data_IF_074498968280
#
_entry.id   IF_074498968280
#
_cell.length_a   1.000
_cell.length_b   1.000
_cell.length_c   1.000
_cell.angle_alpha   90.00
_cell.angle_beta   90.00
_cell.angle_gamma   90.00
#
_symmetry.space_group_name_H-M   'P 1'
#
loop_
_entity.id
_entity.type
_entity.pdbx_description
1 polymer ?
#
# COMPACT_ATOMS: atom_id res chain seq x y z
N UNK A 1 16.78 -56.03 22.92
CA UNK A 1 16.46 -54.70 22.29
C UNK A 1 15.18 -54.18 21.41
N UNK A 2 14.33 -53.77 22.01
CA UNK A 2 13.04 -53.40 21.17
C UNK A 2 13.05 -52.08 20.90
N UNK A 3 13.24 -52.15 19.13
CA UNK A 3 13.52 -50.81 18.30
C UNK A 3 12.12 -49.94 18.31
N UNK A 4 11.64 -48.89 18.83
CA UNK A 4 10.34 -47.84 18.81
C UNK A 4 10.87 -47.30 17.69
N UNK A 5 9.84 -47.54 16.15
CA UNK A 5 9.92 -46.79 15.11
C UNK A 5 8.86 -45.66 15.15
N UNK A 6 9.04 -44.53 15.51
CA UNK A 6 8.99 -43.29 15.47
C UNK A 6 8.05 -42.99 14.00
N UNK A 7 6.64 -43.13 14.32
CA UNK A 7 6.01 -42.98 13.03
C UNK A 7 5.47 -41.04 13.00
N UNK A 8 6.49 -40.48 11.97
CA UNK A 8 6.47 -38.63 11.76
C UNK A 8 4.55 -39.28 11.11
N UNK A 9 3.69 -38.63 11.72
CA UNK A 9 2.60 -38.34 11.13
C UNK A 9 2.91 -37.52 10.02
N UNK A 10 2.61 -36.80 8.62
CA UNK A 10 2.87 -36.04 8.25
C UNK A 10 0.81 -35.80 7.52
N UNK A 11 1.38 -34.67 8.46
CA UNK A 11 -0.08 -33.57 8.20
C UNK A 11 -0.20 -32.85 6.78
N UNK A 12 -1.03 -33.69 6.08
CA UNK A 12 -1.17 -33.03 4.74
C UNK A 12 -1.90 -31.82 4.68
N UNK A 13 -2.05 -30.69 5.08
CA UNK A 13 -2.46 -29.51 4.96
C UNK A 13 -3.28 -29.25 3.58
N UNK A 14 -4.38 -30.04 3.23
CA UNK A 14 -5.01 -29.42 2.12
C UNK A 14 -5.36 -28.50 2.52
N UNK A 15 -5.07 -26.94 1.64
CA UNK A 15 -5.39 -25.78 0.99
C UNK A 15 -6.81 -26.03 0.84
N UNK A 16 -7.71 -25.97 1.39
CA UNK A 16 -9.19 -25.80 0.98
C UNK A 16 -9.44 -24.35 0.01
N UNK A 17 -8.64 -24.24 -0.88
CA UNK A 17 -8.71 -23.06 -2.22
C UNK A 17 -10.35 -23.38 -2.32
N UNK A 18 -11.18 -22.12 -1.84
CA UNK A 18 -12.58 -21.58 -2.56
C UNK A 18 -12.65 -22.11 -4.16
N UNK A 19 -13.11 -22.97 -4.76
CA UNK A 19 -13.25 -23.36 -5.58
C UNK A 19 -13.43 -22.15 -6.35
N UNK A 20 -12.78 -21.72 -8.07
CA UNK A 20 -13.33 -20.44 -8.68
C UNK A 20 -14.86 -20.75 -8.85
N UNK A 21 -15.26 -19.34 -9.21
CA UNK A 21 -16.81 -19.54 -9.10
C UNK A 21 -16.31 -19.04 -10.81
N UNK A 22 -17.45 -19.97 -11.24
CA UNK A 22 -17.80 -19.68 -12.78
C UNK A 22 -17.59 -18.84 -13.42
N UNK A 23 -17.24 -17.79 -14.31
CA UNK A 23 -17.47 -16.63 -14.81
C UNK A 23 -18.96 -17.03 -15.48
N UNK A 24 -19.67 -15.86 -15.74
CA UNK A 24 -21.32 -16.06 -16.61
C UNK A 24 -20.99 -16.27 -18.24
N UNK A 25 -21.45 -16.73 -19.06
CA UNK A 25 -20.90 -16.73 -20.05
C UNK A 25 -21.70 -15.32 -20.71
N UNK A 26 -21.76 -14.31 -20.40
CA UNK A 26 -22.53 -13.12 -20.44
C UNK A 26 -21.65 -11.81 -21.24
N UNK A 27 -22.00 -11.38 -21.87
CA UNK A 27 -21.23 -10.18 -22.68
C UNK A 27 -20.33 -9.61 -21.69
N UNK A 28 -20.80 -9.32 -19.96
CA UNK A 28 -20.43 -8.53 -19.24
C UNK A 28 -19.07 -9.66 -18.68
N UNK A 29 -19.56 -10.50 -18.71
CA UNK A 29 -19.03 -12.01 -18.20
C UNK A 29 -17.50 -12.00 -19.30
N UNK A 30 -17.46 -12.25 -20.26
CA UNK A 30 -16.45 -12.17 -21.32
C UNK A 30 -15.84 -10.90 -21.04
N UNK A 31 -15.87 -9.77 -20.89
CA UNK A 31 -15.19 -8.89 -20.62
C UNK A 31 -14.17 -8.74 -19.08
N UNK A 32 -14.80 -9.37 -18.15
CA UNK A 32 -14.20 -9.83 -17.04
C UNK A 32 -12.88 -10.37 -17.19
N UNK A 33 -13.28 -12.04 -17.88
CA UNK A 33 -13.13 -13.10 -18.28
C UNK A 33 -11.65 -12.63 -18.83
N UNK A 34 -11.89 -11.96 -20.10
CA UNK A 34 -10.66 -11.22 -20.90
C UNK A 34 -9.85 -10.58 -20.14
N UNK A 35 -10.33 -9.49 -19.21
CA UNK A 35 -9.10 -8.63 -18.05
C UNK A 35 -8.07 -9.72 -17.10
N UNK A 36 -9.02 -10.60 -16.58
CA UNK A 36 -8.39 -11.57 -15.11
C UNK A 36 -7.29 -12.91 -16.46
N UNK A 37 -8.01 -13.19 -18.14
CA UNK A 37 -6.98 -14.02 -18.35
C UNK A 37 -5.55 -13.13 -19.02
N UNK A 38 -5.84 -11.76 -19.66
CA UNK A 38 -4.82 -10.55 -19.83
C UNK A 38 -3.28 -10.50 -18.56
N UNK A 39 -4.18 -10.21 -17.56
CA UNK A 39 -3.53 -10.10 -16.42
C UNK A 39 -2.85 -11.96 -16.21
N UNK A 40 -3.24 -12.56 -16.22
CA UNK A 40 -2.78 -13.95 -15.97
C UNK A 40 -1.86 -14.39 -16.56
N UNK A 41 -1.89 -13.93 -18.06
CA UNK A 41 -1.30 -14.66 -19.19
C UNK A 41 0.11 -14.33 -18.79
N UNK A 42 0.63 -13.13 -18.25
CA UNK A 42 1.87 -12.33 -18.24
C UNK A 42 2.36 -12.30 -19.62
N UNK A 43 1.39 -12.32 -20.20
CA UNK A 43 2.01 -12.32 -22.24
C UNK A 43 1.92 -11.10 -22.73
N UNK A 44 2.76 -10.44 -23.47
CA UNK A 44 2.44 -8.59 -24.13
C UNK A 44 2.00 -9.06 -25.23
N UNK A 45 1.86 -9.87 -26.19
CA UNK A 45 0.72 -10.42 -26.88
C UNK A 45 -0.88 -10.44 -26.81
N UNK A 46 -0.77 -11.15 -25.89
CA UNK A 46 -2.16 -11.71 -25.29
C UNK A 46 -3.04 -10.32 -24.46
N UNK A 47 -1.91 -9.33 -23.93
CA UNK A 47 -2.64 -8.49 -23.19
C UNK A 47 -2.90 -7.43 -24.20
N UNK A 48 -2.17 -6.98 -25.14
CA UNK A 48 -2.36 -6.20 -26.20
C UNK A 48 -3.51 -6.64 -26.78
N UNK A 49 -3.96 -7.96 -27.20
CA UNK A 49 -5.15 -8.55 -28.16
C UNK A 49 -6.27 -8.47 -26.77
N UNK A 50 -6.03 -7.79 -25.72
CA UNK A 50 -7.25 -7.18 -24.87
C UNK A 50 -7.33 -5.83 -25.06
N UNK A 51 -6.02 -5.26 -25.21
CA UNK A 51 -6.58 -4.12 -24.65
C UNK A 51 -7.14 -3.34 -26.31
N UNK A 52 -6.96 -4.04 -27.37
CA UNK A 52 -6.92 -3.66 -28.79
C UNK A 52 -8.84 -4.27 -28.46
N UNK A 53 -9.09 -5.27 -28.25
CA UNK A 53 -10.24 -5.96 -27.79
C UNK A 53 -11.34 -4.98 -27.28
N UNK A 54 -10.72 -4.46 -26.36
CA UNK A 54 -11.93 -3.57 -25.40
C UNK A 54 -11.42 -2.34 -25.21
N UNK A 55 -10.82 -2.19 -26.73
CA UNK A 55 -9.97 -0.35 -26.16
C UNK A 55 -9.71 0.50 -25.77
N UNK A 56 -8.83 -0.24 -24.90
CA UNK A 56 -8.31 0.28 -23.35
C UNK A 56 -7.33 1.23 -23.53
N UNK A 57 -7.22 2.41 -22.91
CA UNK A 57 -6.65 3.07 -22.60
C UNK A 57 -4.86 3.05 -22.12
N UNK A 58 -4.73 2.11 -21.72
CA UNK A 58 -3.68 1.60 -21.19
C UNK A 58 -2.47 0.85 -21.65
N UNK A 59 -1.32 0.75 -21.47
CA UNK A 59 -0.33 0.54 -21.81
C UNK A 59 -0.01 -1.46 -21.32
N UNK A 60 0.61 -2.13 -22.18
CA UNK A 60 0.89 -3.65 -21.79
C UNK A 60 1.20 -3.47 -20.54
N UNK A 61 2.66 -2.58 -20.35
CA UNK A 61 2.95 -3.00 -19.09
C UNK A 61 2.68 -2.71 -17.90
N UNK A 62 1.23 -1.84 -18.25
CA UNK A 62 0.29 -1.73 -16.97
C UNK A 62 -0.39 -2.51 -16.33
N UNK A 63 -0.10 -3.69 -16.72
CA UNK A 63 -1.47 -5.01 -16.87
C UNK A 63 0.11 -6.39 -16.40
N UNK A 64 1.29 -6.04 -16.77
CA UNK A 64 2.28 -7.09 -16.32
C UNK A 64 2.88 -5.91 -14.96
N UNK A 65 2.56 -5.16 -14.50
CA UNK A 65 2.83 -4.77 -13.17
C UNK A 65 1.80 -4.75 -12.30
N UNK A 66 0.14 -4.89 -12.62
CA UNK A 66 -0.67 -5.88 -12.26
C UNK A 66 -0.80 -7.35 -11.99
N UNK A 67 0.09 -7.91 -12.83
CA UNK A 67 0.49 -9.40 -12.69
C UNK A 67 1.57 -9.35 -11.97
N UNK A 68 2.22 -8.69 -11.76
CA UNK A 68 3.99 -8.79 -10.19
C UNK A 68 3.03 -8.46 -8.91
N UNK A 69 1.76 -7.57 -8.99
CA UNK A 69 1.59 -7.04 -7.80
C UNK A 69 0.89 -8.15 -7.59
N UNK A 70 -0.22 -8.73 -7.70
CA UNK A 70 -1.23 -9.48 -7.29
C UNK A 70 -1.29 -10.96 -8.00
N UNK A 71 -0.13 -11.52 -8.48
CA UNK A 71 0.02 -12.59 -8.79
C UNK A 71 -1.11 -13.13 -9.83
N UNK A 72 -1.68 -14.31 -10.41
CA UNK A 72 -3.14 -15.05 -10.71
C UNK A 72 -4.13 -14.24 -10.10
N UNK A 73 -4.95 -13.78 -10.92
CA UNK A 73 -5.89 -13.79 -10.24
C UNK A 73 -7.30 -14.52 -10.70
N UNK A 74 -8.26 -14.60 -9.30
CA UNK A 74 -9.83 -15.67 -9.72
C UNK A 74 -10.48 -15.27 -9.14
N UNK A 75 -11.72 -15.95 -9.90
CA UNK A 75 -13.04 -15.18 -9.31
C UNK A 75 -13.33 -15.93 -7.80
N UNK A 76 -13.61 -15.38 -6.79
CA UNK A 76 -14.45 -16.37 -5.80
C UNK A 76 -15.70 -16.13 -5.77
N UNK A 77 -16.53 -15.52 -5.96
CA UNK A 77 -17.84 -15.04 -6.14
C UNK A 77 -18.18 -14.09 -6.81
N UNK A 78 -19.52 -14.11 -7.27
CA UNK A 78 -20.27 -13.49 -8.09
C UNK A 78 -21.37 -12.83 -7.45
N UNK A 79 -21.29 -11.23 -7.23
CA UNK A 79 -22.12 -10.69 -6.61
C UNK A 79 -23.35 -10.16 -7.33
N UNK A 80 -22.89 -9.74 -8.79
CA UNK A 80 -24.55 -9.36 -9.16
C UNK A 80 -23.84 -10.00 -11.02
N UNK A 81 -25.09 -10.87 -11.56
CA UNK A 81 -24.80 -11.39 -13.08
C UNK A 81 -26.15 -10.47 -13.88
N UNK A 82 -25.93 -9.65 -14.52
CA UNK A 82 -26.83 -9.07 -15.23
C UNK A 82 -26.31 -9.20 -16.84
N UNK A 83 -27.12 -9.47 -17.97
CA UNK A 83 -25.95 -9.62 -19.17
C UNK A 83 -24.97 -8.67 -19.88
N UNK A 84 -25.29 -7.41 -19.28
CA UNK A 84 -24.24 -5.99 -19.45
C UNK A 84 -23.52 -5.78 -18.02
N UNK A 85 -23.87 -5.99 -17.29
CA UNK A 85 -23.04 -5.60 -15.74
C UNK A 85 -22.85 -6.85 -14.86
N UNK A 86 -21.82 -6.82 -14.62
CA UNK A 86 -21.30 -8.32 -13.36
C UNK A 86 -20.70 -7.32 -12.49
N UNK A 87 -20.69 -7.74 -11.62
CA UNK A 87 -19.87 -7.68 -10.14
C UNK A 87 -19.47 -8.53 -9.31
N UNK A 88 -17.99 -8.94 -9.45
CA UNK A 88 -17.31 -10.09 -8.65
C UNK A 88 -16.12 -9.70 -8.18
N UNK A 89 -15.86 -10.71 -6.26
CA UNK A 89 -15.26 -11.06 -5.71
C UNK A 89 -13.97 -11.55 -6.62
N UNK A 90 -12.81 -10.79 -6.68
CA UNK A 90 -11.51 -11.69 -7.29
C UNK A 90 -10.19 -11.99 -6.36
N UNK A 91 -10.26 -13.05 -6.34
CA UNK A 91 -8.69 -13.16 -5.06
C UNK A 91 -8.01 -13.12 -5.71
N UNK A 92 -6.38 -12.80 -5.23
CA UNK A 92 -5.19 -12.71 -5.77
C UNK A 92 -3.99 -13.88 -5.18
N UNK A 93 -3.69 -14.58 -5.94
CA UNK A 93 -2.36 -15.29 -5.71
C UNK A 93 -1.20 -15.10 -4.61
N UNK A 94 -0.71 -13.51 -4.88
CA UNK A 94 0.34 -13.25 -3.90
C UNK A 94 -0.40 -12.46 -2.52
N UNK A 95 -1.68 -12.36 -2.37
CA UNK A 95 -2.13 -11.44 -1.20
C UNK A 95 -3.35 -12.72 -1.02
N UNK A 96 -3.38 -11.87 0.50
CA UNK A 96 -4.87 -12.74 0.91
C UNK A 96 -6.14 -11.91 0.77
N UNK A 97 -6.02 -10.59 -0.28
CA UNK A 97 -6.72 -9.13 0.25
C UNK A 97 -7.53 -9.50 -1.61
N UNK A 98 -8.82 -8.93 -1.29
CA UNK A 98 -9.92 -9.36 -2.50
C UNK A 98 -10.15 -7.98 -3.40
N UNK A 99 -10.20 -7.89 -4.25
CA UNK A 99 -10.61 -6.82 -5.39
C UNK A 99 -12.14 -7.24 -5.51
N UNK A 100 -13.23 -5.96 -5.24
CA UNK A 100 -14.56 -5.92 -5.64
C UNK A 100 -14.28 -5.21 -7.71
N UNK A 101 -14.58 -6.37 -8.46
CA UNK A 101 -14.41 -6.00 -9.80
C UNK A 101 -15.69 -5.65 -10.37
N UNK A 102 -15.93 -4.68 -11.20
CA UNK A 102 -17.01 -4.12 -11.47
C UNK A 102 -17.23 -4.07 -13.35
N UNK A 103 -17.40 -4.54 -13.54
CA UNK A 103 -17.87 -4.49 -15.66
C UNK A 103 -19.24 -4.35 -16.09
N UNK A 104 -19.02 -3.05 -17.18
CA UNK A 104 -20.28 -2.57 -17.77
C UNK A 104 -20.00 -2.70 -18.83
N UNK A 105 -20.52 -2.90 -19.87
CA UNK A 105 -20.48 -2.96 -21.47
C UNK A 105 -21.71 -2.43 -22.26
N UNK A 106 -21.47 -2.07 -23.25
CA UNK A 106 -22.44 -1.08 -23.94
C UNK A 106 -23.24 -2.53 -24.92
N UNK A 107 -24.64 -2.41 -24.63
CA UNK A 107 -25.59 -3.22 -24.72
C UNK A 107 -25.32 -3.59 -26.61
N UNK A 108 -24.99 -2.68 -27.55
CA UNK A 108 -24.89 -2.47 -28.47
C UNK A 108 -23.75 -3.01 -29.29
N UNK A 109 -22.95 -2.95 -28.49
CA UNK A 109 -21.15 -3.49 -28.48
C UNK A 109 -20.42 -3.91 -27.79
N UNK A 110 -20.72 -4.77 -27.30
CA UNK A 110 -20.34 -5.71 -26.09
C UNK A 110 -18.82 -5.71 -25.56
N UNK A 111 -17.97 -5.29 -26.99
CA UNK A 111 -16.38 -5.07 -26.94
C UNK A 111 -16.37 -3.59 -26.37
N UNK A 112 -17.02 -2.81 -25.76
CA UNK A 112 -16.95 -1.58 -25.60
C UNK A 112 -17.00 -1.18 -24.10
N UNK A 113 -16.14 -1.36 -23.37
CA UNK A 113 -16.39 -1.31 -21.58
C UNK A 113 -16.82 0.54 -21.67
N UNK A 114 -17.89 0.71 -20.72
CA UNK A 114 -18.40 1.72 -20.78
C UNK A 114 -18.02 2.05 -19.12
N UNK A 115 -18.17 0.88 -17.96
CA UNK A 115 -17.50 0.87 -16.94
C UNK A 115 -16.37 0.55 -16.30
N UNK A 116 -15.63 0.08 -15.79
CA UNK A 116 -14.90 -0.87 -14.93
C UNK A 116 -14.04 -0.24 -13.90
N UNK A 117 -14.07 -0.78 -13.23
CA UNK A 117 -13.74 -0.77 -11.48
C UNK A 117 -13.29 -1.79 -10.91
N UNK A 118 -11.72 -1.73 -10.75
CA UNK A 118 -11.26 -2.91 -9.66
C UNK A 118 -10.44 -2.23 -8.23
N UNK A 119 -11.54 -2.42 -7.44
CA UNK A 119 -11.45 -1.95 -5.90
C UNK A 119 -10.88 -3.00 -4.98
N UNK A 120 -9.53 -2.35 -4.07
CA UNK A 120 -9.42 -3.25 -2.72
C UNK A 120 -10.74 -3.57 -1.73
N UNK A 121 -10.67 -4.48 -1.22
CA UNK A 121 -12.10 -4.35 -0.16
C UNK A 121 -12.08 -5.50 0.66
N UNK A 122 -12.47 -4.98 1.63
CA UNK A 122 -12.64 -6.10 2.87
C UNK A 122 -12.99 -7.49 2.56
N UNK A 123 -12.39 -8.92 2.77
CA UNK A 123 -12.81 -10.20 2.34
C UNK A 123 -14.37 -10.33 3.13
N UNK A 124 -15.55 -10.69 2.27
CA UNK A 124 -16.78 -10.73 2.83
C UNK A 124 -16.54 -12.09 3.83
N UNK A 125 -17.19 -11.86 4.87
CA UNK A 125 -17.64 -13.14 5.79
C UNK A 125 -17.65 -14.42 5.25
N UNK A 126 -18.63 -14.55 4.05
CA UNK A 126 -18.85 -16.20 3.21
C UNK A 126 -17.14 -16.40 2.76
N UNK A 127 -15.81 -15.94 2.66
CA UNK A 127 -15.21 -15.63 2.02
C UNK A 127 -13.63 -15.76 3.19
N UNK A 128 -14.41 -15.52 4.21
CA UNK A 128 -13.77 -15.22 5.18
C UNK A 128 -12.12 -16.65 5.45
N UNK A 129 -11.19 -16.08 5.52
CA UNK A 129 -9.68 -17.16 6.07
C UNK A 129 -9.94 -17.52 7.47
N UNK A 130 -9.98 -18.82 7.33
CA UNK A 130 -9.99 -19.42 8.86
C UNK A 130 -9.18 -18.56 9.71
N UNK A 131 -9.52 -18.34 10.90
CA UNK A 131 -8.45 -18.18 11.86
C UNK A 131 -7.42 -19.04 12.83
N UNK A 132 -6.42 -19.05 12.73
CA UNK A 132 -5.78 -20.02 13.31
C UNK A 132 -5.41 -19.54 15.15
N UNK A 133 -4.82 -20.42 15.78
CA UNK A 133 -4.12 -20.15 17.10
C UNK A 133 -2.77 -19.32 16.50
N UNK A 134 -1.96 -18.50 17.74
CA UNK A 134 -0.90 -17.75 17.66
C UNK A 134 0.17 -18.94 17.06
N UNK A 135 0.23 -19.81 17.69
CA UNK A 135 1.27 -20.78 17.40
C UNK A 135 1.17 -20.86 15.79
N UNK A 136 0.41 -21.79 15.48
CA UNK A 136 -0.07 -22.05 13.70
C UNK A 136 0.02 -20.85 12.72
N UNK A 137 -0.09 -20.01 13.36
CA UNK A 137 -0.40 -19.09 12.60
C UNK A 137 0.70 -18.27 12.54
N UNK A 138 2.11 -18.14 13.14
CA UNK A 138 3.03 -18.08 13.18
C UNK A 138 4.31 -19.09 12.27
N UNK A 139 3.91 -20.01 12.65
CA UNK A 139 3.93 -21.42 11.70
C UNK A 139 3.82 -21.30 10.19
N UNK A 140 2.50 -20.95 9.95
CA UNK A 140 2.24 -20.66 8.39
C UNK A 140 2.73 -19.46 7.83
N UNK A 141 2.86 -18.53 8.66
CA UNK A 141 3.68 -17.14 8.15
C UNK A 141 5.36 -17.64 7.88
N UNK A 142 5.80 -18.11 8.84
CA UNK A 142 7.29 -18.46 8.32
C UNK A 142 7.66 -19.51 7.66
N UNK A 143 7.03 -20.42 7.27
CA UNK A 143 7.10 -21.43 6.48
C UNK A 143 6.71 -20.84 4.89
N UNK A 144 5.70 -19.64 5.14
CA UNK A 144 5.52 -19.20 3.67
C UNK A 144 6.81 -18.30 3.36
N UNK A 145 6.85 -17.57 4.39
CA UNK A 145 8.13 -16.88 3.61
C UNK A 145 9.45 -17.80 3.60
N UNK A 146 10.04 -19.00 4.27
CA UNK A 146 10.82 -19.62 4.04
C UNK A 146 10.87 -19.93 2.78
N UNK A 147 9.48 -20.10 2.18
CA UNK A 147 9.82 -21.22 0.74
C UNK A 147 9.37 -19.82 -0.38
N UNK A 148 9.08 -18.59 0.08
CA UNK A 148 9.45 -17.40 -0.84
C UNK A 148 10.86 -17.22 -1.06
N UNK A 149 11.82 -17.13 0.09
CA UNK A 149 12.84 -16.90 0.31
C UNK A 149 13.68 -18.25 -0.29
N UNK A 150 13.64 -19.17 -0.35
CA UNK A 150 14.18 -20.01 -1.03
C UNK A 150 13.83 -20.14 -2.60
N UNK A 151 13.39 -19.51 -2.64
CA UNK A 151 12.57 -19.66 -4.18
C UNK A 151 12.93 -18.08 -5.10
N UNK A 152 13.99 -17.57 -4.29
CA UNK A 152 14.53 -15.83 -4.52
C UNK A 152 13.58 -14.88 -4.74
N UNK A 153 12.39 -15.41 -3.96
CA UNK A 153 10.94 -14.33 -4.43
C UNK A 153 10.77 -13.42 -2.90
N UNK A 154 11.28 -13.52 -2.08
CA UNK A 154 11.64 -12.81 -0.66
C UNK A 154 13.09 -12.12 -0.32
N UNK A 155 13.08 -10.89 0.15
CA UNK A 155 14.52 -10.42 0.54
C UNK A 155 13.74 -9.59 1.67
N UNK A 156 13.87 -9.42 3.00
CA UNK A 156 12.98 -8.98 3.90
C UNK A 156 13.43 -8.89 5.07
N UNK A 157 12.21 -8.02 6.40
CA UNK A 157 12.13 -8.21 7.16
C UNK A 157 11.09 -8.59 8.08
N UNK A 158 10.40 -9.27 9.46
CA UNK A 158 9.16 -9.35 9.65
C UNK A 158 8.91 -9.41 11.59
N UNK A 159 8.34 -8.13 11.65
CA UNK A 159 8.00 -7.98 13.42
C UNK A 159 6.60 -8.32 13.18
N UNK A 160 6.70 -8.94 14.28
CA UNK A 160 5.08 -9.63 14.93
C UNK A 160 4.97 -9.37 16.73
N UNK A 161 4.50 -8.40 17.38
CA UNK A 161 4.41 -7.99 18.44
C UNK A 161 2.56 -8.14 18.69
N UNK A 162 2.76 -8.70 20.15
CA UNK A 162 1.01 -8.92 20.43
C UNK A 162 1.57 -8.65 22.01
N UNK A 163 0.12 -8.21 22.71
CA UNK A 163 -0.05 -7.69 24.24
C UNK A 163 1.60 -7.79 24.67
N UNK A 164 2.17 -6.34 23.86
CA UNK A 164 3.60 -5.75 24.26
C UNK A 164 4.99 -7.27 24.49
N UNK A 165 4.11 -8.31 23.49
CA UNK A 165 5.31 -9.17 23.74
C UNK A 165 5.89 -9.73 22.17
N UNK A 166 7.14 -9.61 21.99
CA UNK A 166 7.72 -9.84 20.76
C UNK A 166 7.62 -11.32 20.42
N UNK A 167 6.63 -11.97 19.35
CA UNK A 167 6.38 -12.84 18.79
C UNK A 167 7.60 -13.51 17.70
N UNK A 168 7.55 -12.44 17.03
CA UNK A 168 9.02 -12.71 15.33
C UNK A 168 9.46 -11.31 15.64
N UNK A 169 10.68 -11.44 15.28
CA UNK A 169 11.53 -10.60 14.45
C UNK A 169 12.75 -11.33 14.27
N UNK A 170 12.47 -11.31 12.90
CA UNK A 170 13.33 -12.43 11.81
C UNK A 170 13.82 -11.57 10.25
N UNK A 171 14.67 -11.79 9.74
CA UNK A 171 15.45 -11.31 8.50
C UNK A 171 15.52 -12.92 7.24
N UNK A 172 15.52 -12.06 6.38
CA UNK A 172 15.70 -13.47 5.40
C UNK A 172 16.59 -12.40 3.74
N UNK A 173 17.31 -13.61 3.46
CA UNK A 173 17.92 -12.65 2.41
C UNK A 173 19.08 -11.88 2.53
N UNK A 174 19.24 -11.09 1.54
CA UNK A 174 20.41 -10.34 1.46
C UNK A 174 20.10 -8.57 1.11
N UNK A 175 20.72 -7.73 2.48
CA UNK A 175 20.97 -6.84 2.11
C UNK A 175 21.33 -6.21 0.74
N UNK A 176 22.60 -6.58 0.45
CA UNK A 176 23.27 -6.32 -0.88
C UNK A 176 23.54 -8.01 -0.91
N UNK A 177 22.78 -7.67 -2.41
CA UNK A 177 22.72 -9.49 -3.17
C UNK A 177 24.27 -9.77 -4.10
N UNK A 178 24.89 -8.75 -4.60
CA UNK A 178 25.81 -9.10 -5.12
C UNK A 178 27.64 -9.24 -3.76
N UNK A 179 27.34 -8.53 -3.11
CA UNK A 179 28.27 -9.00 -1.90
C UNK A 179 27.86 -9.89 -1.39
N UNK A 180 26.74 -10.62 -1.38
CA UNK A 180 25.91 -11.65 -0.80
C UNK A 180 26.34 -11.07 1.42
N UNK A 181 25.54 -9.69 1.44
CA UNK A 181 25.70 -9.48 2.66
C UNK A 181 24.54 -9.66 3.55
N UNK A 182 24.24 -10.64 4.73
CA UNK A 182 22.81 -10.64 4.57
C UNK A 182 22.14 -9.20 5.26
N UNK A 183 20.87 -9.37 5.91
CA UNK A 183 19.96 -9.17 6.03
C UNK A 183 19.65 -9.11 7.33
N UNK A 184 19.52 -7.99 8.05
CA UNK A 184 19.70 -8.21 9.81
C UNK A 184 18.14 -7.23 9.94
N UNK A 185 17.41 -7.54 11.14
CA UNK A 185 16.25 -6.73 11.77
C UNK A 185 16.61 -5.38 11.96
N UNK A 186 18.21 -4.88 11.93
CA UNK A 186 18.19 -3.57 12.23
C UNK A 186 18.53 -2.77 11.05
N UNK A 187 18.64 -3.54 10.18
CA UNK A 187 18.72 -2.95 8.52
C UNK A 187 17.73 -1.50 8.66
N UNK A 188 17.68 -0.36 7.60
CA UNK A 188 17.15 0.38 7.19
C UNK A 188 16.40 -0.19 5.60
N UNK A 189 15.02 -0.05 5.56
CA UNK A 189 14.95 0.17 4.25
C UNK A 189 13.77 1.34 4.06
N UNK A 190 13.05 1.03 2.83
CA UNK A 190 12.85 2.02 2.08
C UNK A 190 10.79 2.15 2.16
N UNK A 191 10.51 2.96 2.80
CA UNK A 191 9.21 2.44 3.23
C UNK A 191 7.76 2.74 2.08
N UNK A 192 7.91 3.82 0.90
CA UNK A 192 7.30 4.06 -0.02
C UNK A 192 6.33 4.81 0.60
N UNK A 193 5.21 4.80 -0.22
CA UNK A 193 4.00 5.20 0.84
C UNK A 193 3.44 5.15 1.88
N UNK A 194 4.56 4.01 2.66
CA UNK A 194 3.91 4.32 3.84
C UNK A 194 4.46 5.84 4.56
N UNK A 195 5.09 6.17 4.44
CA UNK A 195 5.44 7.92 4.77
C UNK A 195 4.07 8.65 5.12
N UNK A 196 3.19 8.17 3.99
CA UNK A 196 2.27 9.20 4.53
C UNK A 196 1.13 9.24 5.71
N UNK A 197 1.14 8.49 6.30
CA UNK A 197 0.90 8.08 7.62
C UNK A 197 1.55 9.11 8.24
N UNK A 198 2.66 9.47 8.50
CA UNK A 198 3.82 10.64 9.04
C UNK A 198 3.66 11.93 8.50
N UNK A 199 3.21 12.42 7.20
CA UNK A 199 2.51 13.91 6.66
C UNK A 199 0.91 13.94 7.18
N UNK A 200 0.15 12.60 8.00
CA UNK A 200 -1.17 12.97 7.92
C UNK A 200 -1.02 13.34 9.53
N UNK A 201 -0.06 12.60 10.31
CA UNK A 201 0.44 13.13 11.20
C UNK A 201 0.64 14.11 11.34
N UNK A 202 1.23 14.74 11.27
CA UNK A 202 1.72 16.12 10.66
C UNK A 202 0.94 17.20 10.78
N UNK A 203 -0.19 16.67 9.50
CA UNK A 203 -1.21 17.59 9.33
C UNK A 203 -1.99 17.94 10.29
N UNK A 204 -2.58 16.44 10.85
CA UNK A 204 -3.50 16.44 12.30
C UNK A 204 -3.38 17.10 13.37
N UNK A 205 -1.80 17.10 13.76
CA UNK A 205 -0.92 18.37 14.44
C UNK A 205 -1.22 19.78 14.28
N UNK A 206 -1.17 19.89 13.27
CA UNK A 206 -1.40 21.40 13.00
C UNK A 206 -3.16 21.85 12.98
N UNK A 207 -4.19 20.75 12.91
CA UNK A 207 -5.18 20.75 13.09
C UNK A 207 -5.92 21.06 14.56
N UNK A 208 -5.02 20.07 15.03
CA UNK A 208 -5.13 20.31 16.80
C UNK A 208 -4.85 21.12 17.46
N UNK A 209 -3.70 22.03 16.98
CA UNK A 209 -3.67 23.22 17.17
C UNK A 209 -4.33 24.58 16.65
N UNK A 210 -5.05 24.39 15.72
CA UNK A 210 -5.77 25.03 15.12
C UNK A 210 -5.45 25.94 14.10
N UNK A 211 -4.02 25.50 13.76
CA UNK A 211 -3.37 26.22 12.69
C UNK A 211 -3.56 25.63 11.08
N UNK A 212 -4.61 24.55 11.05
CA UNK A 212 -4.97 24.20 10.18
C UNK A 212 -6.84 23.58 10.36
N UNK A 213 -7.49 23.99 9.40
CA UNK A 213 -8.93 23.15 9.01
C UNK A 213 -8.80 21.96 8.47
N UNK A 214 -9.58 20.90 8.73
CA UNK A 214 -9.92 20.16 7.35
C UNK A 214 -10.92 20.74 6.23
N UNK A 215 -11.64 21.37 6.36
CA UNK A 215 -12.44 22.35 5.34
C UNK A 215 -11.49 23.66 5.21
N UNK A 216 -10.37 23.75 5.14
CA UNK A 216 -9.90 24.65 4.58
C UNK A 216 -9.15 24.58 3.49
N UNK A 217 -9.12 25.27 2.39
CA UNK A 217 -8.69 24.84 1.23
C UNK A 217 -7.39 25.19 0.96
N UNK A 218 -7.07 24.43 -0.44
CA UNK A 218 -5.77 24.37 -0.48
C UNK A 218 -5.12 26.10 -1.15
N UNK A 219 -6.34 27.10 -1.35
CA UNK A 219 -5.82 28.08 -1.87
C UNK A 219 -5.70 29.02 -0.38
N UNK A 220 -6.57 28.75 -0.03
CA UNK A 220 -6.18 29.43 1.66
C UNK A 220 -4.65 29.26 2.15
N UNK A 221 -4.05 27.67 2.16
CA UNK A 221 -3.18 27.88 3.11
C UNK A 221 -1.93 27.97 1.77
N UNK A 222 -2.17 27.93 0.56
CA UNK A 222 -0.93 28.05 -0.32
C UNK A 222 -1.52 29.56 -1.75
N UNK A 223 -1.57 30.50 -0.76
CA UNK A 223 -1.77 31.58 -1.82
C UNK A 223 -0.61 31.48 -2.78
N UNK A 224 -1.67 31.89 -4.12
CA UNK A 224 -1.34 32.01 -5.70
C UNK A 224 -1.38 30.47 -5.96
N UNK A 225 -1.83 29.43 -5.82
CA UNK A 225 -1.46 28.19 -6.23
C UNK A 225 -2.51 28.30 -7.64
N UNK A 226 -1.19 27.80 -8.67
CA UNK A 226 -1.58 28.07 -10.24
C UNK A 226 -3.09 27.49 -10.85
N UNK A 227 -3.29 26.38 -10.02
CA UNK A 227 -5.01 25.77 -10.70
C UNK A 227 -6.23 26.39 -9.70
N UNK A 228 -7.02 27.20 -9.74
CA UNK A 228 -7.96 28.34 -9.56
C UNK A 228 -8.77 27.28 -8.84
N UNK A 229 -9.35 26.00 -9.80
CA UNK A 229 -10.17 24.95 -9.39
C UNK A 229 -9.60 23.99 -7.79
N UNK A 230 -8.75 23.82 -7.79
CA UNK A 230 -7.79 23.14 -6.83
C UNK A 230 -7.53 23.97 -5.75
N UNK A 231 -7.41 25.09 -5.98
CA UNK A 231 -7.16 25.97 -4.80
C UNK A 231 -8.36 26.38 -4.23
N UNK A 232 -9.37 26.71 -5.00
CA UNK A 232 -10.66 26.73 -4.13
C UNK A 232 -11.45 25.91 -3.64
N UNK A 233 -11.17 24.54 -4.50
CA UNK A 233 -12.69 23.31 -3.88
C UNK A 233 -11.95 22.45 -3.05
N UNK A 234 -10.33 22.31 -3.54
CA UNK A 234 -9.66 20.58 -2.92
C UNK A 234 -9.13 21.61 -1.50
N UNK A 235 -10.17 20.27 -0.19
CA UNK A 235 -9.54 20.69 0.78
C UNK A 235 -8.83 19.67 2.10
N UNK A 236 -8.12 20.18 3.19
CA UNK A 236 -7.39 19.59 3.61
C UNK A 236 -7.75 18.20 3.70
N UNK A 237 -9.14 17.74 4.22
CA UNK A 237 -9.68 16.58 4.01
C UNK A 237 -9.77 15.85 2.69
N UNK A 238 -10.02 16.87 1.94
CA UNK A 238 -9.82 15.77 0.71
C UNK A 238 -8.24 15.38 0.42
N UNK A 239 -7.52 16.11 0.46
CA UNK A 239 -5.96 15.64 0.02
C UNK A 239 -6.10 14.16 1.18
N UNK A 240 -6.23 14.41 2.48
CA UNK A 240 -6.31 13.14 3.29
C UNK A 240 -6.72 11.66 3.14
N UNK A 241 -7.54 12.16 2.00
CA UNK A 241 -8.87 10.82 2.05
C UNK A 241 -8.76 10.38 0.58
N UNK A 242 -7.85 10.84 -0.56
CA UNK A 242 -7.32 11.12 -1.82
C UNK A 242 -9.05 11.37 -2.59
N UNK A 243 -9.77 12.03 -2.63
CA UNK A 243 -11.27 12.70 -2.92
C UNK A 243 -10.83 14.08 -3.52
N UNK A 244 -9.52 14.66 -3.54
CA UNK A 244 -9.37 15.86 -3.95
C UNK A 244 -9.33 16.11 -6.12
N UNK A 245 -9.30 14.79 -6.39
CA UNK A 245 -9.21 14.57 -7.75
C UNK A 245 -7.49 15.23 -8.14
N UNK A 246 -6.84 15.21 -7.11
CA UNK A 246 -5.20 16.15 -7.91
C UNK A 246 -4.25 15.14 -8.64
N UNK A 247 -4.89 13.62 -8.70
CA UNK A 247 -4.14 12.98 -9.60
C UNK A 247 -2.69 12.74 -9.51
N UNK A 248 -1.90 11.87 -9.85
CA UNK A 248 -0.53 11.30 -9.38
C UNK A 248 0.80 11.86 -9.95
N UNK A 249 2.00 12.18 -9.19
CA UNK A 249 3.48 12.42 -9.92
C UNK A 249 3.74 11.51 -10.92
N UNK A 250 3.53 10.45 -10.95
CA UNK A 250 4.35 9.07 -11.74
C UNK A 250 3.96 9.44 -13.29
N UNK A 251 4.91 8.86 -13.83
CA UNK A 251 4.76 9.03 -15.31
C UNK A 251 6.03 9.68 -16.04
N UNK A 252 5.47 10.07 -17.28
CA UNK A 252 6.92 11.01 -18.25
C UNK A 252 7.51 11.93 -17.84
N UNK A 253 6.31 12.93 -17.13
CA UNK A 253 7.33 14.13 -16.34
C UNK A 253 7.97 13.77 -15.29
N UNK A 254 7.88 12.87 -14.43
CA UNK A 254 8.28 12.46 -13.46
C UNK A 254 9.39 11.46 -13.39
N UNK A 255 9.79 10.90 -14.80
CA UNK A 255 10.90 9.60 -15.25
C UNK A 255 12.14 11.09 -15.30
N UNK A 256 11.60 12.12 -16.08
CA UNK A 256 12.49 12.70 -16.88
C UNK A 256 13.12 14.02 -16.08
N UNK A 257 12.36 14.28 -14.98
CA UNK A 257 12.63 15.10 -14.16
C UNK A 257 12.44 14.36 -12.88
N UNK A 258 12.98 13.56 -12.72
CA UNK A 258 12.98 12.79 -10.80
C UNK A 258 14.01 13.47 -9.89
N UNK A 259 15.41 13.65 -10.81
CA UNK A 259 16.35 13.79 -10.31
C UNK A 259 16.78 15.29 -10.03
N UNK A 260 15.72 16.22 -10.40
CA UNK A 260 15.95 17.78 -10.62
C UNK A 260 14.53 18.10 -9.36
N UNK A 261 13.80 17.37 -9.17
CA UNK A 261 12.37 17.48 -8.00
C UNK A 261 13.49 17.48 -6.85
N UNK A 262 13.73 18.77 -6.21
CA UNK A 262 14.63 18.65 -4.68
C UNK A 262 14.18 19.23 -3.67
N UNK A 263 12.81 19.90 -4.18
CA UNK A 263 11.87 20.31 -2.87
C UNK A 263 10.52 19.86 -3.45
N UNK A 264 9.74 19.92 -1.89
CA UNK A 264 8.38 20.07 -2.30
C UNK A 264 8.01 21.22 -3.66
N UNK A 265 7.98 22.06 -3.38
CA UNK A 265 8.37 23.43 -4.39
C UNK A 265 7.98 23.28 -5.77
N UNK A 266 9.07 22.21 -5.65
CA UNK A 266 9.83 21.86 -7.40
C UNK A 266 8.52 20.97 -7.56
N UNK A 267 7.79 20.17 -7.38
CA UNK A 267 6.69 19.18 -7.71
C UNK A 267 5.42 20.06 -7.54
N UNK A 268 5.33 21.26 -7.27
CA UNK A 268 3.98 22.40 -6.97
C UNK A 268 4.30 22.92 -8.29
N UNK A 269 5.30 23.58 -8.59
CA UNK A 269 5.73 24.20 -9.97
C UNK A 269 5.41 22.93 -11.10
N UNK A 270 6.11 22.09 -10.94
CA UNK A 270 5.53 21.70 -12.29
C UNK A 270 4.40 20.37 -12.53
N UNK A 271 3.67 20.29 -11.24
CA UNK A 271 2.25 19.83 -11.49
C UNK A 271 1.06 20.57 -11.14
N UNK A 272 1.29 21.77 -10.52
CA UNK A 272 0.54 22.63 -9.83
C UNK A 272 -0.70 23.18 -10.80
N UNK A 273 -0.62 23.52 -11.82
CA UNK A 273 -1.19 23.73 -13.13
C UNK A 273 -2.44 22.73 -13.98
N UNK A 274 -1.80 21.52 -12.95
CA UNK A 274 -3.16 20.85 -14.04
C UNK A 274 -3.98 20.56 -13.60
N UNK A 275 -5.04 20.66 -14.20
CA UNK A 275 -6.51 20.25 -14.27
C UNK A 275 -6.80 19.11 -12.96
N UNK A 276 -7.88 19.05 -12.05
CA UNK A 276 -8.48 17.61 -11.55
C UNK A 276 -8.99 16.50 -12.33
N UNK A 277 -7.93 15.17 -11.95
CA UNK A 277 -8.96 14.30 -12.76
C UNK A 277 -9.96 14.08 -12.70
N UNK A 278 -10.73 14.36 -11.70
CA UNK A 278 -12.51 14.30 -11.21
C UNK A 278 -12.66 15.56 -10.47
N UNK A 279 -13.84 15.91 -10.57
CA UNK A 279 -14.35 17.24 -9.92
C UNK A 279 -14.08 16.83 -8.46
N UNK A 280 -13.03 17.82 -7.25
CA UNK A 280 -13.11 17.18 -6.18
C UNK A 280 -14.32 17.05 -5.56
N UNK A 281 -14.08 16.21 -4.43
CA UNK A 281 -15.29 15.65 -3.64
C UNK A 281 -16.35 14.56 -4.23
N UNK A 282 -15.89 14.41 -5.56
CA UNK A 282 -16.94 13.43 -6.41
C UNK A 282 -16.92 12.06 -6.49
N UNK A 283 -15.12 11.86 -6.48
CA UNK A 283 -14.71 10.78 -6.52
C UNK A 283 -13.57 10.20 -5.50
N UNK A 284 -12.78 9.01 -5.58
CA UNK A 284 -12.23 8.81 -4.82
C UNK A 284 -10.73 8.41 -5.59
N UNK A 285 -9.62 8.68 -5.96
CA UNK A 285 -8.57 8.13 -6.38
C UNK A 285 -7.16 8.71 -6.23
N UNK A 286 -6.32 7.63 -5.77
CA UNK A 286 -5.08 7.52 -5.22
C UNK A 286 -4.10 8.86 -5.34
N UNK A 287 -3.47 9.59 -4.86
CA UNK A 287 -3.08 10.53 -5.34
C UNK A 287 -2.00 11.04 -4.51
N UNK A 288 -0.59 10.73 -5.07
CA UNK A 288 0.68 11.08 -4.38
C UNK A 288 0.50 12.40 -4.05
N UNK A 289 -0.04 13.31 -5.82
CA UNK A 289 0.37 15.02 -5.64
C UNK A 289 -0.67 15.95 -4.49
N UNK A 290 -1.45 15.06 -3.98
CA UNK A 290 -2.27 15.53 -2.91
C UNK A 290 -1.61 15.11 -1.79
N UNK A 291 -0.42 14.48 -1.29
CA UNK A 291 0.22 14.47 -0.15
C UNK A 291 1.40 15.18 -0.33
N UNK A 292 2.04 15.59 -1.53
CA UNK A 292 2.81 16.46 -2.03
C UNK A 292 2.43 17.97 -1.62
N UNK A 293 1.01 18.42 -2.35
CA UNK A 293 0.20 19.48 -1.35
C UNK A 293 0.16 19.64 -0.13
N UNK A 294 -0.16 18.60 0.76
CA UNK A 294 -0.08 18.82 2.51
C UNK A 294 1.19 19.02 2.58
N UNK A 295 2.31 17.91 2.55
CA UNK A 295 3.99 18.66 2.91
C UNK A 295 4.24 20.03 2.57
N UNK A 296 3.78 20.59 1.57
CA UNK A 296 4.23 21.75 1.02
C UNK A 296 2.89 23.40 1.89
N UNK A 297 2.28 22.66 2.09
CA UNK A 297 1.08 23.34 3.36
C UNK A 297 1.66 23.06 4.61
N UNK A 298 1.79 22.15 5.28
CA UNK A 298 2.77 21.63 6.52
C UNK A 298 4.08 23.04 6.35
N UNK A 299 4.59 22.92 5.42
CA UNK A 299 6.05 24.01 5.55
C UNK A 299 5.42 25.57 5.62
N UNK A 300 4.33 25.35 4.74
CA UNK A 300 3.78 26.93 4.70
C UNK A 300 3.29 27.19 6.27
N UNK A 301 2.50 26.57 6.88
CA UNK A 301 1.53 26.98 8.09
C UNK A 301 2.81 26.60 9.57
N UNK A 302 3.35 26.01 9.25
CA UNK A 302 4.03 25.65 10.52
C UNK A 302 5.83 26.32 10.46
N UNK A 303 6.02 26.94 9.52
CA UNK A 303 6.93 27.66 9.20
C UNK A 303 8.59 27.30 9.09
N UNK A 304 8.06 25.75 9.64
CA UNK A 304 9.79 24.69 9.61
C UNK A 304 9.64 24.38 8.08
N UNK A 305 10.76 23.66 7.60
CA UNK A 305 10.43 22.95 6.65
C UNK A 305 9.71 21.48 7.01
N UNK A 306 9.39 20.73 6.08
CA UNK A 306 8.72 19.68 6.33
C UNK A 306 8.86 18.26 6.80
N UNK A 307 10.80 18.22 6.69
CA UNK A 307 11.16 17.30 7.15
C UNK A 307 11.92 17.08 8.63
N UNK A 308 12.27 18.55 8.66
CA UNK A 308 12.27 19.11 10.02
C UNK A 308 11.15 18.90 11.28
N UNK A 309 9.76 19.51 10.65
CA UNK A 309 8.72 19.16 11.24
C UNK A 309 7.99 17.66 11.70
N UNK A 310 8.28 16.70 10.90
CA UNK A 310 8.11 15.95 10.93
C UNK A 310 9.29 15.10 12.25
N UNK A 311 10.58 15.03 12.15
CA UNK A 311 11.29 14.99 12.56
C UNK A 311 11.17 15.10 14.18
N UNK A 312 11.41 16.54 14.00
CA UNK A 312 10.96 17.08 15.26
C UNK A 312 10.04 16.55 16.58
N UNK A 313 8.25 16.95 15.55
CA UNK A 313 7.46 16.24 15.86
C UNK A 313 6.19 15.39 16.05
N UNK A 314 7.02 14.43 14.92
CA UNK A 314 6.82 12.58 15.34
C UNK A 314 7.90 11.46 15.62
N UNK A 315 9.13 11.92 15.13
CA UNK A 315 10.41 10.81 15.11
C UNK A 315 11.14 10.93 16.41
N UNK A 316 11.13 11.89 17.11
CA UNK A 316 11.93 12.55 18.40
C UNK A 316 10.77 12.15 19.40
N UNK A 317 9.64 12.61 19.43
CA UNK A 317 8.61 12.39 20.47
C UNK A 317 8.44 10.99 20.57
N UNK A 318 8.27 10.27 19.25
CA UNK A 318 8.07 8.63 19.19
C UNK A 318 9.41 7.63 19.37
N UNK A 319 10.25 8.06 19.62
CA UNK A 319 12.04 7.37 20.04
C UNK A 319 12.34 7.25 18.44
N UNK A 320 12.25 7.28 17.44
CA UNK A 320 12.16 6.77 15.96
C UNK A 320 13.67 7.27 15.25
N UNK A 321 14.80 7.01 15.82
CA UNK A 321 16.44 7.28 15.47
C UNK A 321 16.93 6.87 14.87
N UNK A 322 16.25 5.83 13.70
CA UNK A 322 16.55 5.28 12.61
C UNK A 322 15.95 6.18 11.61
N UNK A 323 15.19 6.41 11.74
CA UNK A 323 13.84 7.06 10.94
C UNK A 323 14.38 8.06 9.75
N UNK A 324 14.25 8.60 8.72
CA UNK A 324 14.28 9.46 7.90
C UNK A 324 14.00 9.72 6.19
N UNK A 325 14.72 10.72 5.88
CA UNK A 325 14.18 11.22 4.25
C UNK A 325 16.06 11.93 4.17
N UNK A 326 16.84 11.45 3.73
CA UNK A 326 17.90 11.82 3.15
C UNK A 326 17.45 11.49 1.40
N UNK A 327 18.78 12.61 0.66
CA UNK A 327 18.82 12.39 -0.46
C UNK A 327 19.72 11.21 -1.08
N UNK A 328 18.85 10.55 -1.83
CA UNK A 328 19.33 8.71 -1.95
C UNK A 328 20.76 8.83 -2.58
N UNK A 329 21.54 10.19 -2.95
CA UNK A 329 22.95 10.17 -3.03
C UNK A 329 23.88 9.87 -1.92
N UNK A 330 23.59 10.29 -0.62
CA UNK A 330 24.10 10.22 0.47
C UNK A 330 24.23 9.13 0.95
N UNK A 331 25.12 8.18 1.45
CA UNK A 331 25.11 7.28 2.23
C UNK A 331 24.56 7.15 3.57
N UNK A 332 23.11 6.13 3.63
CA UNK A 332 23.05 5.77 4.66
C UNK A 332 23.40 5.13 5.85
N UNK A 333 24.07 4.64 6.92
CA UNK A 333 24.24 3.48 7.32
C UNK A 333 23.34 2.52 7.67
N UNK A 334 23.18 1.26 7.00
CA UNK A 334 22.18 0.24 7.63
C UNK A 334 21.53 0.34 6.33
N UNK A 335 21.33 1.32 5.33
CA UNK A 335 20.32 1.14 4.51
C UNK A 335 20.40 0.43 3.23
N UNK A 336 19.39 -0.39 3.48
CA UNK A 336 19.79 -1.89 2.28
C UNK A 336 20.03 -1.39 1.04
N UNK A 337 20.27 -2.26 -0.31
CA UNK A 337 20.04 -1.92 -1.58
C UNK A 337 18.58 -2.30 -2.21
N UNK A 338 17.94 -1.76 -3.08
CA UNK A 338 16.74 -1.78 -3.56
C UNK A 338 17.14 -2.87 -4.48
N UNK A 339 15.88 -3.83 -4.67
CA UNK A 339 15.95 -4.66 -6.31
C UNK A 339 14.57 -5.02 -6.72
N UNK A 340 14.88 -5.01 -8.28
CA UNK A 340 13.26 -5.05 -9.03
C UNK A 340 13.62 -5.74 -9.91
N UNK A 341 12.54 -6.18 -10.87
CA UNK A 341 13.16 -7.37 -11.38
C UNK A 341 12.52 -6.28 -13.24
N UNK A 342 13.61 -6.75 -14.32
CA UNK A 342 13.69 -6.54 -14.89
C UNK A 342 14.25 -7.44 -16.23
N UNK A 343 13.69 -7.87 -17.27
CA UNK A 343 13.54 -8.82 -18.41
C UNK A 343 13.73 -10.64 -17.43
N UNK A 344 13.21 -10.27 -16.00
CA UNK A 344 13.28 -11.58 -15.14
C UNK A 344 14.61 -11.66 -14.42
N UNK A 345 15.43 -10.53 -14.56
CA UNK A 345 16.60 -10.90 -13.80
C UNK A 345 16.36 -9.74 -12.28
N UNK A 346 16.81 -9.85 -11.25
CA UNK A 346 16.89 -8.87 -10.75
C UNK A 346 18.13 -7.54 -10.50
N UNK A 347 17.44 -6.66 -10.98
CA UNK A 347 18.34 -5.43 -11.11
C UNK A 347 18.11 -4.46 -9.67
N UNK A 348 19.35 -3.02 -9.45
CA UNK A 348 19.38 -2.28 -8.50
C UNK A 348 18.03 -1.26 -9.27
N UNK A 349 17.18 -1.02 -8.08
CA UNK A 349 16.33 -0.27 -8.22
C UNK A 349 16.59 1.31 -8.33
N UNK A 350 17.92 1.56 -8.88
CA UNK A 350 18.51 3.15 -8.59
C UNK A 350 17.99 4.12 -9.82
N UNK A 351 18.13 3.78 -10.89
CA UNK A 351 16.94 4.29 -11.99
C UNK A 351 15.46 4.93 -11.77
N UNK A 352 15.16 4.25 -10.65
CA UNK A 352 13.65 4.76 -10.54
C UNK A 352 13.56 5.42 -9.51
N UNK A 353 14.54 6.22 -8.45
CA UNK A 353 14.37 6.89 -7.23
C UNK A 353 14.51 7.91 -7.67
N UNK A 354 13.30 8.69 -6.83
CA UNK A 354 13.87 10.45 -6.96
C UNK A 354 14.81 10.82 -6.46
N UNK A 355 15.28 12.01 -6.46
CA UNK A 355 16.03 12.53 -5.41
C UNK A 355 16.59 12.32 -3.90
N UNK A 356 15.15 12.52 -3.64
CA UNK A 356 14.91 12.30 -2.44
C UNK A 356 13.17 11.56 -2.31
N UNK A 357 13.10 11.16 -0.89
CA UNK A 357 11.63 10.83 -0.27
C UNK A 357 11.08 11.90 0.10
N UNK A 358 9.86 11.88 -0.36
CA UNK A 358 8.63 13.20 -0.21
C UNK A 358 7.83 12.87 0.57
N UNK A 359 6.87 13.76 1.24
CA UNK A 359 5.49 13.83 1.97
C UNK A 359 4.42 13.05 1.68
N UNK A 360 4.53 12.36 0.11
CA UNK A 360 3.75 11.38 -0.45
C UNK A 360 4.53 9.95 -0.21
N UNK A 361 5.65 9.75 -0.25
CA UNK A 361 6.47 8.04 -0.15
C UNK A 361 8.23 8.39 -0.24
N UNK A 362 8.64 7.82 0.17
CA UNK A 362 9.79 7.30 0.07
C UNK A 362 10.65 7.32 1.54
N UNK A 363 11.88 7.93 1.77
CA UNK A 363 12.73 7.96 3.22
C UNK A 363 12.74 6.89 3.36
N UNK A 364 13.43 6.40 4.80
CA UNK A 364 13.54 4.69 5.51
C UNK A 364 13.31 4.95 6.93
N UNK A 365 13.12 3.40 7.32
CA UNK A 365 13.00 2.69 8.75
C UNK A 365 13.24 1.82 9.20
N UNK A 366 13.12 1.42 10.27
CA UNK A 366 13.80 0.13 10.42
C UNK A 366 12.49 -0.38 11.46
N UNK A 367 12.15 -2.05 11.38
CA UNK A 367 11.21 -2.68 12.15
C UNK A 367 10.27 -2.10 13.67
N UNK A 368 12.05 -1.68 14.33
CA UNK A 368 11.66 -1.39 15.70
C UNK A 368 11.11 0.29 15.68
N UNK A 369 11.92 1.23 15.12
CA UNK A 369 11.25 2.54 14.90
C UNK A 369 9.48 2.22 14.28
N UNK A 370 9.51 1.45 13.46
CA UNK A 370 7.76 1.68 12.83
C UNK A 370 7.06 0.95 14.06
N UNK A 371 7.57 0.07 14.58
CA UNK A 371 6.95 -0.35 16.48
C UNK A 371 6.80 0.52 17.72
N UNK A 372 7.77 1.52 17.57
CA UNK A 372 7.34 2.81 18.29
C UNK A 372 6.42 3.81 17.71
N UNK A 373 6.24 4.06 16.50
CA UNK A 373 5.46 5.00 16.20
C UNK A 373 3.89 4.22 15.68
N UNK A 374 4.10 2.63 15.81
CA UNK A 374 2.43 1.88 16.19
C UNK A 374 2.16 2.44 17.47
N UNK A 375 3.05 2.06 18.59
CA UNK A 375 3.33 2.56 19.81
C UNK A 375 2.45 3.79 20.13
N UNK A 376 3.45 5.21 19.69
CA UNK A 376 3.11 6.27 20.13
C UNK A 376 1.76 7.04 19.65
N UNK A 377 1.24 6.14 18.32
CA UNK A 377 -0.07 6.01 17.91
C UNK A 377 -1.07 5.21 18.79
N UNK A 378 -0.88 4.76 19.30
CA UNK A 378 -2.39 3.88 20.14
C UNK A 378 -2.14 4.61 21.92
N UNK A 379 -0.78 5.19 22.02
CA UNK A 379 -0.86 5.69 23.36
C UNK A 379 -1.17 7.19 23.28
N UNK A 380 -1.75 7.80 22.21
CA UNK A 380 -2.17 9.39 22.22
C UNK A 380 -1.02 10.24 22.39
N UNK A 381 0.36 9.87 22.30
CA UNK A 381 1.66 10.38 22.43
C UNK A 381 1.45 11.59 20.92
N UNK A 382 0.88 11.00 19.76
CA UNK A 382 1.47 11.81 18.64
C UNK A 382 -0.14 12.31 18.32
N UNK A 383 -1.26 12.50 18.60
CA UNK A 383 -2.27 12.47 18.31
C UNK A 383 -3.18 12.57 19.37
N UNK A 384 -4.00 13.31 19.79
CA UNK A 384 -5.75 13.53 20.74
C UNK A 384 -6.08 12.12 20.50
N UNK A 385 -6.73 11.36 21.57
CA UNK A 385 -8.26 10.33 20.96
C UNK A 385 -8.77 10.93 19.46
N UNK A 386 -9.50 12.13 19.90
CA UNK A 386 -10.47 11.74 19.31
C UNK A 386 -9.82 11.79 17.26
N UNK A 387 -9.00 12.72 17.18
CA UNK A 387 -7.63 13.10 15.86
C UNK A 387 -7.42 11.49 15.42
N UNK A 388 -7.20 11.09 16.49
CA UNK A 388 -6.67 9.63 16.10
C UNK A 388 -7.47 9.00 15.52
N UNK A 389 -8.44 8.60 16.43
CA UNK A 389 -10.13 8.14 16.00
C UNK A 389 -10.40 7.86 14.53
N UNK A 390 -10.44 9.59 14.26
CA UNK A 390 -10.66 10.32 12.97
C UNK A 390 -9.68 9.73 11.72
N UNK A 391 -8.39 9.56 11.98
CA UNK A 391 -7.24 9.44 11.51
C UNK A 391 -7.48 8.23 11.11
N UNK A 392 -7.90 7.17 11.82
CA UNK A 392 -7.72 5.10 11.61
C UNK A 392 -9.38 5.05 11.39
N UNK A 393 -10.34 5.50 11.44
CA UNK A 393 -11.45 5.16 10.74
C UNK A 393 -11.95 5.71 9.41
N UNK A 394 -12.62 4.26 8.38
CA UNK A 394 -12.91 4.74 6.94
C UNK A 394 -13.83 5.98 6.84
N UNK A 395 -13.20 7.15 5.92
CA UNK A 395 -13.64 8.18 6.04
C UNK A 395 -14.24 7.94 4.60
N UNK A 396 -15.74 7.44 4.36
CA UNK A 396 -16.68 7.92 3.76
C UNK A 396 -16.85 7.30 2.15
N UNK A 397 -15.92 7.80 1.21
CA UNK A 397 -16.01 7.42 -0.15
C UNK A 397 -15.32 6.18 -0.77
N UNK A 398 -14.58 5.60 -0.01
CA UNK A 398 -13.25 4.93 -0.74
C UNK A 398 -13.44 3.46 0.27
N UNK A 399 -14.27 3.73 0.94
CA UNK A 399 -14.46 2.12 2.24
C UNK A 399 -13.06 1.23 2.51
N UNK A 400 -11.69 1.69 2.46
CA UNK A 400 -10.71 1.28 2.98
C UNK A 400 -9.49 1.98 3.35
N UNK A 401 -10.30 3.85 3.54
CA UNK A 401 -9.16 4.86 3.83
C UNK A 401 -9.52 5.93 4.63
N UNK A 402 -8.73 6.60 5.89
CA UNK A 402 -9.08 7.30 6.69
C UNK A 402 -7.88 8.54 6.23
N UNK A 403 -7.66 8.61 7.33
CA UNK A 403 -6.50 10.33 7.16
C UNK A 403 -5.56 10.01 7.07
N UNK A 404 -4.82 9.62 6.10
CA UNK A 404 -3.68 8.54 5.53
C UNK A 404 -3.28 7.47 6.20
N UNK A 405 -4.07 6.88 6.13
CA UNK A 405 -4.28 5.58 6.86
C UNK A 405 -5.13 4.37 5.92
N UNK A 406 -4.68 3.69 5.79
CA UNK A 406 -5.29 2.69 5.34
C UNK A 406 -6.00 1.85 6.22
N UNK A 407 -7.33 1.35 6.91
CA UNK A 407 -8.00 1.01 7.06
C UNK A 407 -8.96 -0.05 6.79
N UNK A 408 -9.10 -1.72 7.79
CA UNK A 408 -9.29 -2.95 7.09
C UNK A 408 -10.51 -3.36 8.29
N UNK A 409 -11.17 -3.85 8.60
CA UNK A 409 -11.92 -4.90 8.87
C UNK A 409 -12.82 -3.99 10.25
N UNK A 410 -13.35 -4.28 11.04
CA UNK A 410 -14.15 -4.43 12.33
C UNK A 410 -14.12 -5.26 13.33
N UNK A 411 -14.56 -4.33 14.99
CA UNK A 411 -14.74 -4.85 15.99
C UNK A 411 -12.94 -5.49 16.14
N UNK A 412 -12.90 -6.35 16.56
CA UNK A 412 -11.57 -7.00 16.96
C UNK A 412 -10.27 -7.28 15.63
N UNK A 413 -11.17 -7.16 14.90
CA UNK A 413 -10.45 -7.44 13.57
C UNK A 413 -10.29 -5.98 12.73
N UNK A 414 -10.94 -4.91 13.16
CA UNK A 414 -9.80 -3.60 12.86
C UNK A 414 -8.74 -3.14 13.28
N UNK A 415 -8.49 -2.89 12.30
CA UNK A 415 -7.18 -2.35 11.52
C UNK A 415 -6.92 -1.38 10.86
N UNK A 416 -5.80 -1.00 11.33
CA UNK A 416 -5.02 0.69 10.71
C UNK A 416 -3.51 0.28 10.12
N UNK A 417 -2.76 0.89 9.38
CA UNK A 417 -1.60 1.32 9.15
C UNK A 417 -1.62 1.39 7.42
N UNK A 418 -0.35 1.17 6.77
CA UNK A 418 -0.19 1.34 5.42
C UNK A 418 0.50 0.88 4.44
N UNK A 419 0.14 0.58 3.47
CA UNK A 419 1.35 -0.55 2.43
C UNK A 419 2.09 0.65 1.78
N UNK A 420 3.54 0.36 1.82
CA UNK A 420 4.16 0.87 0.79
C UNK A 420 4.71 -0.04 -0.07
N UNK A 421 5.00 0.72 -2.08
CA UNK A 421 5.75 0.09 -2.60
C UNK A 421 5.82 0.85 -4.01
N UNK A 422 7.39 0.54 -4.54
CA UNK A 422 7.76 0.99 -5.59
C UNK A 422 8.77 -0.23 -6.30
N UNK A 423 9.61 0.21 -7.53
CA UNK A 423 10.32 -0.93 -7.68
C UNK A 423 11.62 -1.00 -6.77
N UNK A 424 11.83 -2.57 -6.16
CA UNK A 424 12.99 -2.41 -5.36
C UNK A 424 12.57 -2.18 -3.69
N UNK A 425 11.25 -1.59 -3.24
CA UNK A 425 10.67 -1.81 -2.01
C UNK A 425 9.61 -1.85 -1.54
N UNK A 426 9.09 -2.67 -0.71
CA UNK A 426 8.06 -3.16 -0.45
C UNK A 426 7.48 -3.42 1.07
N UNK A 427 6.94 -2.33 1.56
CA UNK A 427 6.26 -2.24 3.23
C UNK A 427 5.24 -2.37 3.56
N UNK A 428 4.80 -2.89 4.36
CA UNK A 428 3.46 -2.90 5.17
C UNK A 428 3.50 -3.18 6.71
N UNK A 429 2.67 -2.31 7.67
CA UNK A 429 2.15 -2.03 8.49
C UNK A 429 0.98 -2.51 9.08
N UNK A 430 0.36 -3.08 9.72
CA UNK A 430 -0.75 -3.21 10.61
C UNK A 430 -1.04 -3.37 12.20
N UNK A 431 -1.76 -2.38 12.30
CA UNK A 431 -1.88 -2.16 13.98
C UNK A 431 -3.47 -2.73 14.11
N UNK A 432 -3.39 -3.78 14.99
CA UNK A 432 -4.77 -3.88 15.42
C UNK A 432 -4.72 -3.71 16.88
N UNK A 433 -5.89 -2.34 17.56
CA UNK A 433 -5.58 -1.91 18.82
C UNK A 433 -6.16 -2.60 19.64
N UNK A 434 -7.53 -3.29 19.08
CA UNK A 434 -8.42 -4.40 20.17
C UNK A 434 -7.53 -5.10 20.78
N UNK A 435 -7.46 -5.90 19.26
CA UNK A 435 -6.04 -7.10 19.81
C UNK A 435 -4.83 -7.27 19.95
N UNK A 436 -4.49 -5.61 20.90
CA UNK A 436 -3.23 -4.91 20.76
C UNK A 436 -2.26 -6.07 20.18
N UNK A 437 -2.10 -5.84 18.65
CA UNK A 437 -1.18 -6.80 18.22
C UNK A 437 -0.16 -5.57 16.93
N UNK A 438 0.64 -5.26 16.72
CA UNK A 438 0.90 -4.89 15.41
C UNK A 438 1.98 -5.87 14.67
N UNK A 439 1.97 -5.70 13.82
CA UNK A 439 2.45 -6.42 12.59
C UNK A 439 3.03 -5.59 11.51
N UNK A 440 4.39 -5.81 11.58
CA UNK A 440 4.94 -5.13 10.28
C UNK A 440 6.09 -6.18 9.13
N UNK A 441 6.24 -5.53 7.93
CA UNK A 441 6.90 -6.24 7.08
C UNK A 441 7.52 -5.12 6.08
N UNK A 442 8.85 -5.58 5.91
CA UNK A 442 9.59 -4.71 4.95
C UNK A 442 10.62 -5.29 4.05
N UNK A 443 10.62 -5.25 2.78
CA UNK A 443 11.62 -6.22 1.74
C UNK A 443 12.42 -4.67 0.91
N UNK A 444 13.56 -5.35 0.64
CA UNK A 444 13.89 -4.75 -0.44
C UNK A 444 13.87 -5.20 -1.75
N UNK A 445 12.71 -5.84 -2.25
CA UNK A 445 12.50 -6.39 -3.45
C UNK A 445 10.89 -5.79 -4.00
N UNK A 446 10.30 -5.85 -4.74
CA UNK A 446 8.78 -6.00 -5.47
C UNK A 446 7.97 -6.47 -4.59
N UNK A 447 7.00 -6.33 -4.20
CA UNK A 447 6.00 -6.62 -3.55
C UNK A 447 6.16 -7.92 -2.63
N UNK A 448 5.74 -7.52 -1.29
CA UNK A 448 5.67 -8.65 -0.09
C UNK A 448 5.07 -8.04 1.17
N UNK A 449 3.99 -8.84 0.68
CA UNK A 449 2.65 -7.95 1.62
C UNK A 449 2.77 -9.42 2.78
N UNK A 450 3.41 -9.38 3.76
CA UNK A 450 3.36 -10.48 4.81
C UNK A 450 2.71 -9.94 6.28
N UNK A 451 2.60 -8.53 6.45
CA UNK A 451 1.83 -8.49 7.19
C UNK A 451 0.39 -8.80 7.62
N UNK A 452 -0.16 -8.64 6.34
CA UNK A 452 -2.22 -8.96 6.28
C UNK A 452 -2.01 -10.30 6.27
N UNK A 453 -0.84 -11.46 5.27
CA UNK A 453 -1.19 -12.85 5.58
C UNK A 453 -1.16 -13.26 7.17
N UNK A 454 -0.22 -12.42 7.82
CA UNK A 454 -0.69 -12.98 9.30
C UNK A 454 -1.37 -12.82 10.33
N UNK A 455 -2.27 -11.10 9.93
CA UNK A 455 -3.17 -10.38 10.62
C UNK A 455 -4.43 -10.92 9.77
N UNK A 456 -4.63 -11.92 8.51
CA UNK A 456 -5.62 -12.31 8.39
C UNK A 456 -5.61 -13.81 8.88
N UNK A 457 -4.85 -14.45 9.66
CA UNK A 457 -5.23 -15.98 10.19
C UNK A 457 -4.83 -15.14 11.63
N UNK A 458 -4.35 -14.84 12.35
CA UNK A 458 -4.11 -14.45 13.87
C UNK A 458 -5.55 -14.88 14.54
N UNK A 459 -5.06 -15.47 15.61
CA UNK A 459 -6.76 -15.19 16.94
C UNK A 459 -6.79 -13.70 16.67
N UNK A 460 -7.90 -13.25 17.17
CA UNK A 460 -8.66 -11.78 17.47
C UNK A 460 -8.81 -12.17 19.60
N UNK A 461 -8.07 -11.47 19.61
CA UNK A 461 -8.21 -11.71 21.45
C UNK A 461 -8.13 -10.39 21.68
N UNK A 462 -8.60 -9.86 22.71
CA UNK A 462 -9.05 -8.63 23.57
C UNK A 462 -7.24 -8.24 24.17
#
# INVERSE_FOLDING_TARGET
MKRFIAAAAIVVWTTVFASAAEIPATPAGHALAAWIGAINSGDTATIQAYIDTYHRKRKPQDYLDLKQAFGDLSVLKIEKNEPNDIVAIVGMSNADDVLRSEYRVDPADPTKIVFSRNAGVDRPDDLAIPRLSQAEALQALTAKVDGLAAEDKFMGVVLIESHGRLLLDKAWGYGDREARIPLRVTDKFRLGSMSKMFTAVATLQLVGRGRLSLDGTVGQYLPGYPNKEIADKVTIRMLLTHTGGTGDIFGDDFDKHRLELKSLADYVALYGSRAPVFPPGSSSGYSNFGFILLGAIIQKVSGEDYYGYVHDHIFVPAGMTDTGSLPESLSVPGRVKGYTQKDGKWVLNTDTLPWRGTSAGGGYSTLADLLRFAHAMMDGKLLPDMLRDAATRKETRGDWYGYGFEVHGTGLGHNYGHTGGAPGMSAEMRVYPSAKTVVIGLSNMDSATMASYYGNRMPLTP
#
